data_IF_205805704668
#
_entry.id   IF_205805704668
#
_cell.length_a   1.000
_cell.length_b   1.000
_cell.length_c   1.000
_cell.angle_alpha   90.00
_cell.angle_beta   90.00
_cell.angle_gamma   90.00
#
_symmetry.space_group_name_H-M   'P 1'
#
loop_
_entity.id
_entity.type
_entity.pdbx_description
1 polymer ?
#
# COMPACT_ATOMS: atom_id res chain seq x y z
N UNK A 1 -16.09 30.08 16.10
CA UNK A 1 -16.34 30.92 14.44
C UNK A 1 -15.84 29.30 13.75
N UNK A 2 -17.26 29.16 12.99
CA UNK A 2 -17.00 27.41 12.74
C UNK A 2 -16.42 27.64 11.25
N UNK A 3 -15.30 27.29 11.45
CA UNK A 3 -14.78 26.47 9.88
C UNK A 3 -15.69 25.74 9.01
N UNK A 4 -16.07 26.69 8.01
CA UNK A 4 -16.90 25.54 7.31
C UNK A 4 -16.24 24.96 6.32
N UNK A 5 -15.93 23.50 7.19
CA UNK A 5 -14.57 22.64 6.43
C UNK A 5 -15.47 22.25 4.60
N UNK A 6 -14.96 22.43 3.49
CA UNK A 6 -14.73 22.21 2.56
C UNK A 6 -15.61 20.85 2.38
N UNK A 7 -16.77 21.01 0.88
CA UNK A 7 -18.46 19.77 0.64
C UNK A 7 -17.24 18.79 0.66
N UNK A 8 -16.04 17.96 0.11
CA UNK A 8 -15.47 16.95 -0.23
C UNK A 8 -14.57 16.36 1.56
N UNK A 9 -14.84 17.16 2.13
CA UNK A 9 -14.29 16.61 3.80
C UNK A 9 -15.33 16.29 4.41
N UNK A 10 -17.14 16.33 3.87
CA UNK A 10 -18.08 16.49 4.57
C UNK A 10 -18.58 15.14 4.08
N UNK A 11 -18.14 14.55 2.79
CA UNK A 11 -18.34 13.39 2.23
C UNK A 11 -17.79 12.08 3.01
N UNK A 12 -16.35 12.44 3.54
CA UNK A 12 -15.33 11.31 4.41
C UNK A 12 -16.27 11.13 5.83
N UNK A 13 -17.10 11.65 6.50
CA UNK A 13 -17.67 11.48 7.87
C UNK A 13 -18.51 10.40 7.78
N UNK A 14 -18.97 10.15 6.68
CA UNK A 14 -19.97 8.75 6.42
C UNK A 14 -19.39 7.55 6.00
N UNK A 15 -18.45 7.16 5.87
CA UNK A 15 -17.80 5.61 5.27
C UNK A 15 -17.08 5.13 6.04
N UNK A 16 -16.63 5.73 7.22
CA UNK A 16 -15.98 4.65 8.05
C UNK A 16 -16.77 3.97 9.32
N UNK A 17 -16.79 2.60 9.46
CA UNK A 17 -17.87 2.26 10.28
C UNK A 17 -17.24 1.73 11.65
N UNK A 18 -15.76 2.38 11.93
CA UNK A 18 -15.53 2.53 12.92
C UNK A 18 -14.06 2.93 13.20
N UNK A 19 -13.45 3.40 14.44
CA UNK A 19 -12.53 4.32 14.61
C UNK A 19 -11.23 3.44 14.58
N UNK A 20 -11.39 1.68 14.35
CA UNK A 20 -10.86 0.82 13.60
C UNK A 20 -10.32 0.85 12.07
N UNK A 21 -11.27 0.91 11.51
CA UNK A 21 -11.33 1.14 10.09
C UNK A 21 -10.53 2.58 9.29
N UNK A 22 -10.58 3.47 10.03
CA UNK A 22 -9.24 4.30 10.15
C UNK A 22 -7.92 4.68 10.29
N UNK A 23 -8.03 3.68 11.60
CA UNK A 23 -6.76 3.48 11.89
C UNK A 23 -6.00 2.53 11.33
N UNK A 24 -6.80 1.50 10.69
CA UNK A 24 -6.44 0.81 9.06
C UNK A 24 -6.67 1.55 8.53
N UNK A 25 -7.01 1.88 7.90
CA UNK A 25 -6.60 3.20 6.48
C UNK A 25 -5.13 4.04 6.30
N UNK A 26 -4.97 4.60 7.52
CA UNK A 26 -3.91 5.48 8.05
C UNK A 26 -2.24 4.57 7.97
N UNK A 27 -2.67 3.30 8.48
CA UNK A 27 -1.31 2.36 9.10
C UNK A 27 -1.35 2.04 6.91
N UNK A 28 -2.40 1.63 6.70
CA UNK A 28 -1.86 1.04 5.09
C UNK A 28 -1.85 2.08 3.82
N UNK A 29 -2.09 3.52 4.03
CA UNK A 29 -1.85 4.61 3.39
C UNK A 29 -0.38 4.93 3.77
N UNK A 30 0.31 5.26 5.11
CA UNK A 30 1.63 4.88 5.53
C UNK A 30 2.72 3.89 4.80
N UNK A 31 2.07 2.99 4.91
CA UNK A 31 2.96 1.76 4.10
C UNK A 31 3.25 1.38 2.82
N UNK A 32 2.14 2.06 2.46
CA UNK A 32 1.93 2.12 0.57
C UNK A 32 3.02 3.36 0.36
N UNK A 33 2.74 4.12 0.69
CA UNK A 33 3.46 5.53 0.17
C UNK A 33 4.65 5.31 0.90
N UNK A 34 5.12 4.53 1.39
CA UNK A 34 6.32 4.07 2.07
C UNK A 34 7.00 3.15 0.93
N UNK A 35 5.99 2.09 0.18
CA UNK A 35 6.84 1.69 -0.91
C UNK A 35 7.17 2.61 -2.12
N UNK A 36 6.08 3.20 -2.57
CA UNK A 36 6.83 4.47 -3.43
C UNK A 36 8.05 5.42 -3.08
N UNK A 37 8.44 5.72 -1.98
CA UNK A 37 9.71 6.14 -1.25
C UNK A 37 10.95 5.11 -2.01
N UNK A 38 10.70 4.28 -2.64
CA UNK A 38 12.00 3.19 -2.77
C UNK A 38 11.62 3.55 -4.72
N UNK A 39 11.29 3.99 -4.76
CA UNK A 39 10.99 4.14 -6.50
C UNK A 39 11.59 5.63 -6.91
N UNK A 40 12.52 5.79 -7.73
CA UNK A 40 12.67 6.97 -8.58
C UNK A 40 11.23 6.80 -9.96
N UNK A 41 11.58 8.43 -10.17
CA UNK A 41 10.35 8.22 -11.63
C UNK A 41 10.97 7.46 -12.59
N UNK A 42 11.91 7.21 -12.74
CA UNK A 42 12.49 6.69 -13.99
C UNK A 42 11.84 4.93 -13.47
N UNK A 43 12.69 4.51 -12.59
CA UNK A 43 12.23 3.02 -11.91
C UNK A 43 10.63 2.90 -12.47
N UNK A 44 10.21 3.59 -11.66
CA UNK A 44 8.39 3.49 -11.39
C UNK A 44 7.86 3.84 -12.99
N UNK A 45 8.32 4.74 -13.87
CA UNK A 45 8.41 4.31 -15.59
C UNK A 45 8.62 2.91 -15.97
N UNK A 46 9.87 2.30 -15.88
CA UNK A 46 10.37 1.01 -16.08
C UNK A 46 9.35 0.18 -15.31
N UNK A 47 9.47 -0.31 -14.26
CA UNK A 47 8.25 -1.27 -13.13
C UNK A 47 6.72 -0.60 -14.16
N UNK A 48 6.21 0.18 -14.47
CA UNK A 48 5.23 0.10 -15.65
C UNK A 48 5.17 -0.33 -17.06
N UNK A 49 6.49 -0.16 -17.65
CA UNK A 49 6.22 -0.75 -18.87
C UNK A 49 6.79 -2.08 -19.19
N UNK A 50 7.84 -2.81 -18.24
CA UNK A 50 8.08 -4.07 -18.06
C UNK A 50 6.93 -5.09 -16.92
N UNK A 51 6.08 -4.47 -16.54
CA UNK A 51 5.24 -5.05 -15.87
C UNK A 51 5.52 -5.96 -14.72
N UNK A 52 6.88 -5.05 -14.32
CA UNK A 52 6.96 -5.68 -12.79
C UNK A 52 6.37 -5.68 -11.71
N UNK A 53 6.49 -6.58 -10.53
CA UNK A 53 5.75 -6.45 -9.66
C UNK A 53 6.72 -5.83 -8.80
N UNK A 54 6.07 -5.21 -7.83
CA UNK A 54 6.74 -4.27 -6.50
C UNK A 54 7.48 -5.31 -5.51
N UNK A 55 6.56 -6.16 -5.36
CA UNK A 55 6.46 -7.21 -4.63
C UNK A 55 8.38 -7.83 -4.46
N UNK A 56 8.53 -8.24 -5.82
CA UNK A 56 9.90 -9.05 -6.00
C UNK A 56 11.04 -7.94 -6.27
N UNK A 57 10.91 -6.85 -5.59
CA UNK A 57 12.00 -6.07 -6.09
C UNK A 57 12.58 -6.04 -4.28
N UNK A 58 14.23 -5.31 -4.96
CA UNK A 58 15.06 -5.97 -3.67
C UNK A 58 15.31 -4.93 -2.18
N UNK A 59 14.25 -3.89 -2.65
CA UNK A 59 13.89 -3.18 -1.36
C UNK A 59 12.86 -3.85 -0.25
N UNK A 60 12.51 -5.07 -0.63
CA UNK A 60 11.98 -5.52 0.23
C UNK A 60 13.24 -6.55 1.31
N UNK A 61 14.58 -6.26 1.11
CA UNK A 61 15.49 -6.00 1.78
C UNK A 61 15.51 -5.33 3.43
N UNK A 62 15.05 -4.31 2.94
CA UNK A 62 14.95 -3.75 4.39
C UNK A 62 14.14 -3.95 5.69
N UNK A 63 15.25 -3.68 6.74
CA UNK A 63 14.44 -4.29 7.54
C UNK A 63 12.91 -3.26 8.33
N UNK A 64 13.00 -2.41 7.92
CA UNK A 64 12.11 -1.17 8.98
C UNK A 64 10.53 -1.46 7.49
N UNK A 65 10.76 -1.70 6.35
CA UNK A 65 10.15 -2.53 5.46
C UNK A 65 9.24 -3.70 5.83
N UNK A 66 10.39 -4.13 5.91
CA UNK A 66 9.44 -5.95 5.97
C UNK A 66 8.86 -5.99 7.29
N UNK A 67 9.47 -5.26 8.50
CA UNK A 67 8.74 -5.31 9.69
C UNK A 67 7.34 -4.68 9.34
N UNK A 68 7.29 -3.25 8.45
CA UNK A 68 6.11 -2.32 8.80
C UNK A 68 5.18 -3.43 7.84
N UNK A 69 5.19 -3.80 7.07
CA UNK A 69 4.87 -5.32 5.61
C UNK A 69 4.30 -6.39 6.74
N UNK A 70 5.36 -6.84 7.38
CA UNK A 70 5.09 -8.24 8.11
C UNK A 70 4.20 -7.77 9.13
N UNK A 71 4.30 -6.60 10.34
CA UNK A 71 3.22 -6.19 10.84
C UNK A 71 1.25 -5.72 9.97
N UNK A 72 1.27 -5.61 8.73
CA UNK A 72 0.32 -5.45 8.10
C UNK A 72 -0.34 -7.40 7.92
N UNK A 73 0.49 -8.00 7.33
CA UNK A 73 0.62 -9.15 7.18
C UNK A 73 0.16 -10.36 8.01
N UNK A 74 1.06 -9.90 9.42
CA UNK A 74 0.36 -10.81 10.36
C UNK A 74 -0.09 -10.47 10.93
N UNK A 75 -0.90 -9.51 11.24
CA UNK A 75 -1.83 -8.95 11.97
C UNK A 75 -3.48 -9.16 11.39
N UNK A 76 -3.68 -10.11 11.91
CA UNK A 76 -5.42 -10.62 11.11
C UNK A 76 -6.71 -9.53 11.54
N UNK A 77 -6.52 -8.71 11.58
CA UNK A 77 -7.25 -7.50 11.91
C UNK A 77 -6.88 -6.37 10.55
N UNK A 78 -5.70 -6.86 10.13
CA UNK A 78 -5.57 -6.08 8.19
C UNK A 78 -6.11 -6.64 7.32
N UNK A 79 -6.25 -8.12 7.39
CA UNK A 79 -6.54 -8.89 6.35
C UNK A 79 -8.42 -8.68 6.03
N UNK A 80 -9.14 -8.34 7.49
CA UNK A 80 -10.91 -8.10 6.65
C UNK A 80 -10.39 -6.49 6.34
N UNK A 81 -9.57 -5.81 6.44
CA UNK A 81 -9.48 -4.52 5.37
C UNK A 81 -8.79 -4.72 4.44
N UNK A 82 -8.51 -5.11 3.69
CA UNK A 82 -8.26 -5.82 2.10
C UNK A 82 -9.10 -5.25 1.25
N UNK A 83 -10.44 -4.66 1.53
CA UNK A 83 -11.49 -3.81 0.70
C UNK A 83 -10.84 -2.32 0.28
N UNK A 84 -10.07 -2.13 1.54
CA UNK A 84 -9.45 -0.69 1.66
C UNK A 84 -8.62 -0.23 0.25
N UNK A 85 -7.56 -1.43 -0.14
CA UNK A 85 -6.65 -1.55 -0.99
C UNK A 85 -7.34 -1.55 -2.16
N UNK A 86 -7.58 -0.33 -2.96
CA UNK A 86 -8.44 -0.39 -4.04
C UNK A 86 -7.40 0.57 -5.05
N UNK A 87 -7.65 1.03 -6.27
CA UNK A 87 -6.65 1.61 -6.99
C UNK A 87 -7.13 3.60 -6.83
N UNK A 88 -8.43 3.84 -6.41
CA UNK A 88 -8.91 5.11 -6.07
C UNK A 88 -8.51 5.29 -4.80
N UNK A 89 -8.63 4.66 -3.78
CA UNK A 89 -7.50 4.65 -2.27
C UNK A 89 -6.39 4.99 -2.59
N UNK A 90 -5.41 4.15 -2.95
CA UNK A 90 -4.40 4.38 -3.54
C UNK A 90 -3.99 5.69 -4.83
N UNK A 91 -5.00 6.07 -5.40
CA UNK A 91 -4.52 6.91 -6.08
C UNK A 91 -4.44 8.49 -5.12
N UNK A 92 -5.57 8.46 -4.06
CA UNK A 92 -5.92 9.46 -3.35
C UNK A 92 -5.05 9.95 -2.24
N UNK A 93 -4.18 8.54 -1.94
CA UNK A 93 -2.79 8.66 -1.20
C UNK A 93 -2.20 9.08 -1.72
N UNK A 94 -1.78 9.04 -2.66
CA UNK A 94 -0.32 9.74 -3.83
C UNK A 94 -1.06 10.95 -4.12
N UNK A 95 -1.87 11.62 -4.46
CA UNK A 95 -2.41 12.86 -4.67
C UNK A 95 -2.75 13.85 -3.10
N UNK A 96 -2.39 13.04 -2.81
CA UNK A 96 -2.50 13.86 -1.18
C UNK A 96 -1.34 14.44 -0.81
N UNK A 97 -1.92 15.66 0.48
CA UNK A 97 -0.61 16.29 0.97
C UNK A 97 0.63 15.89 1.31
N UNK A 98 0.83 14.85 1.69
CA UNK A 98 2.22 13.97 1.97
C UNK A 98 2.05 12.73 1.23
N UNK A 99 1.79 13.12 -0.19
CA UNK A 99 1.82 11.94 -0.92
C UNK A 99 2.98 11.83 -2.02
N UNK A 100 2.56 11.59 -2.99
CA UNK A 100 4.08 11.12 -4.19
C UNK A 100 2.88 11.71 -5.50
N UNK A 101 2.88 13.21 -5.15
CA UNK A 101 1.53 13.16 -6.74
C UNK A 101 2.63 13.02 -8.11
N UNK A 102 4.16 13.60 -8.00
CA UNK A 102 4.68 13.22 -9.42
C UNK A 102 4.70 11.78 -9.75
N UNK A 103 4.92 11.18 -8.62
CA UNK A 103 4.63 9.33 -8.98
C UNK A 103 3.13 9.19 -9.43
N UNK A 104 2.03 9.77 -8.76
CA UNK A 104 0.56 9.51 -9.25
C UNK A 104 0.36 10.20 -10.83
N UNK A 105 1.31 11.14 -10.98
CA UNK A 105 0.79 11.85 -12.26
C UNK A 105 1.57 10.72 -13.43
N UNK A 106 2.69 10.45 -13.13
CA UNK A 106 3.44 8.65 -13.47
C UNK A 106 2.52 8.08 -13.98
N UNK A 107 1.87 7.46 -12.91
CA UNK A 107 1.07 6.24 -13.07
C UNK A 107 -0.07 6.24 -14.17
N UNK A 108 -0.76 8.00 -14.12
CA UNK A 108 -1.80 8.05 -14.92
C UNK A 108 -1.48 8.43 -16.46
N UNK A 109 -0.87 8.73 -16.10
CA UNK A 109 0.07 9.60 -17.82
C UNK A 109 0.80 8.82 -18.74
N UNK A 110 1.32 7.35 -17.68
CA UNK A 110 1.61 6.23 -18.44
C UNK A 110 0.93 5.42 -19.11
N UNK A 111 0.99 4.95 -20.08
CA UNK A 111 0.30 3.34 -20.76
C UNK A 111 0.39 2.30 -19.99
N UNK A 112 -0.96 1.46 -19.91
CA UNK A 112 -1.58 0.92 -18.84
C UNK A 112 -0.92 1.04 -17.15
N UNK A 113 -0.71 2.50 -16.99
CA UNK A 113 -0.04 2.90 -15.77
C UNK A 113 -0.79 2.37 -14.70
N UNK A 114 -2.82 2.46 -15.13
CA UNK A 114 -3.71 2.38 -14.04
C UNK A 114 -3.96 0.74 -13.98
N UNK A 115 -3.65 0.26 -15.03
CA UNK A 115 -3.69 -1.34 -15.08
C UNK A 115 -2.34 -2.53 -14.33
N UNK A 116 -1.83 -1.62 -14.60
CA UNK A 116 -0.26 -2.20 -13.80
C UNK A 116 -0.40 -1.60 -12.11
N UNK A 117 -0.90 -0.70 -12.22
CA UNK A 117 -1.37 -0.74 -10.31
C UNK A 117 -2.17 -1.21 -9.74
N UNK A 118 -3.30 -1.82 -10.72
CA UNK A 118 -4.41 -2.64 -10.32
C UNK A 118 -4.04 -3.90 -10.06
N UNK A 119 -3.17 -4.53 -11.05
CA UNK A 119 -2.69 -5.76 -10.58
C UNK A 119 -1.53 -5.78 -9.16
N UNK A 120 -0.47 -4.58 -8.90
CA UNK A 120 0.19 -4.46 -7.98
C UNK A 120 -0.55 -4.42 -6.76
N UNK A 121 -2.35 -4.03 -6.66
CA UNK A 121 -3.04 -3.85 -5.59
C UNK A 121 -3.63 -5.27 -5.38
N UNK A 122 -4.25 -5.90 -6.44
CA UNK A 122 -3.93 -7.44 -6.48
C UNK A 122 -3.23 -8.24 -5.77
N UNK A 123 -1.92 -8.31 -6.36
CA UNK A 123 -1.04 -8.91 -5.24
C UNK A 123 -0.68 -8.77 -4.11
N UNK A 124 -0.89 -7.40 -3.89
CA UNK A 124 -0.58 -7.00 -2.01
C UNK A 124 -2.15 -7.87 -1.56
N UNK A 125 -3.57 -7.67 -1.94
CA UNK A 125 -4.79 -8.75 -1.56
C UNK A 125 -4.37 -9.91 -1.15
N UNK A 126 -3.90 -10.49 -2.45
CA UNK A 126 -3.63 -11.78 -1.90
C UNK A 126 -2.26 -12.32 -1.22
N UNK A 127 -1.29 -11.48 -0.94
CA UNK A 127 -0.71 -11.94 0.00
C UNK A 127 -0.87 -11.57 1.31
N UNK A 128 -2.02 -10.95 1.44
CA UNK A 128 -2.26 -10.58 2.45
C UNK A 128 -3.15 -11.57 3.58
N UNK A 129 -3.81 -12.55 1.89
CA UNK A 129 -4.76 -13.73 2.45
C UNK A 129 -4.02 -14.79 2.60
N UNK A 130 -2.98 -15.26 2.10
CA UNK A 130 -2.19 -16.01 1.62
C UNK A 130 -1.89 -16.49 3.96
N UNK A 131 -1.79 -17.88 3.45
CA UNK A 131 -1.11 -18.35 5.38
C UNK A 131 0.21 -18.04 4.98
N UNK A 132 1.18 -17.50 5.83
CA UNK A 132 2.75 -16.94 6.05
C UNK A 132 2.98 -18.40 6.01
N UNK A 133 3.52 -18.68 5.33
CA UNK A 133 4.48 -19.98 5.38
C UNK A 133 5.34 -20.04 6.90
N UNK A 134 5.27 -20.72 7.65
CA UNK A 134 6.01 -20.67 8.65
C UNK A 134 7.41 -21.08 8.28
N UNK A 135 8.08 -19.74 8.72
CA UNK A 135 9.34 -19.87 8.48
C UNK A 135 9.94 -21.04 9.51
N UNK A 136 9.99 -22.07 9.41
CA UNK A 136 10.43 -23.30 10.32
C UNK A 136 12.53 -22.64 9.98
N UNK A 137 12.45 -21.85 11.03
CA UNK A 137 14.19 -22.06 11.48
C UNK A 137 14.05 -22.88 12.18
N UNK A 138 14.26 -24.55 11.95
CA UNK A 138 14.61 -25.02 12.78
C UNK A 138 15.68 -24.42 13.39
N UNK A 139 15.44 -24.69 14.56
CA UNK A 139 16.93 -24.42 15.78
C UNK A 139 17.68 -25.63 15.33
N UNK A 140 18.49 -25.67 14.35
CA UNK A 140 19.25 -26.01 14.13
C UNK A 140 20.77 -25.93 14.81
N UNK A 141 20.42 -26.17 16.07
CA UNK A 141 21.49 -26.09 17.53
C UNK A 141 21.18 -26.39 19.10
N UNK A 142 21.91 -27.21 19.63
CA UNK A 142 21.87 -27.97 20.62
C UNK A 142 20.54 -29.48 21.41
N UNK A 143 21.17 -30.49 20.97
CA UNK A 143 22.85 -30.74 21.66
C UNK A 143 22.57 -32.26 21.05
#
# INVERSE_FOLDING_TARGET
MEEKLHPIRRNMRNIWSSAKDYMAYSALEGAILGIFDCFTLDDLMRAIKENWDIWNMPWHEGEEFRYQFQLLSRDPRFVKHGHLLTVENIMIWLTGKDGRPLHASMIINSPGGIEWLGRQIEGIRTGLMEPLEETVKEEVVAE
#
